data_IF_654752905456
#
_entry.id   IF_654752905456
#
_cell.length_a   1.000
_cell.length_b   1.000
_cell.length_c   1.000
_cell.angle_alpha   90.00
_cell.angle_beta   90.00
_cell.angle_gamma   90.00
#
_symmetry.space_group_name_H-M   'P 1'
#
loop_
_entity.id
_entity.type
_entity.pdbx_description
1 polymer ?
#
# COMPACT_ATOMS: atom_id res chain seq x y z
N UNK A 1 -1.72 13.68 15.89
CA UNK A 1 -2.23 12.44 15.27
C UNK A 1 -3.61 12.31 14.67
N UNK A 2 -4.35 11.74 15.66
CA UNK A 2 -6.21 11.67 15.28
C UNK A 2 -6.77 13.03 15.17
N UNK A 3 -6.08 13.89 15.71
CA UNK A 3 -7.10 15.51 15.25
C UNK A 3 -6.16 15.87 13.99
N UNK A 4 -5.28 15.74 13.34
CA UNK A 4 -5.20 15.58 11.90
C UNK A 4 -5.90 14.53 10.93
N UNK A 5 -6.17 13.79 11.18
CA UNK A 5 -6.71 12.46 10.95
C UNK A 5 -8.52 12.93 10.46
N UNK A 6 -8.89 13.58 11.99
CA UNK A 6 -10.38 14.23 11.94
C UNK A 6 -10.78 15.24 11.06
N UNK A 7 -10.10 15.95 10.10
CA UNK A 7 -10.18 17.26 9.64
C UNK A 7 -10.46 16.56 8.06
N UNK A 8 -10.11 15.28 7.74
CA UNK A 8 -10.05 14.79 6.33
C UNK A 8 -11.05 13.80 6.96
N UNK A 9 -11.28 12.62 7.77
CA UNK A 9 -12.13 11.50 8.38
C UNK A 9 -13.14 11.86 8.91
N UNK A 10 -14.31 11.92 8.83
CA UNK A 10 -15.27 12.45 9.76
C UNK A 10 -16.23 10.96 10.38
N UNK A 11 -16.65 10.65 11.83
CA UNK A 11 -17.44 9.51 12.02
C UNK A 11 -16.74 8.21 12.03
N UNK A 12 -15.13 8.22 11.85
CA UNK A 12 -14.71 6.91 11.72
C UNK A 12 -13.52 6.33 12.86
N UNK A 13 -14.17 7.24 14.29
CA UNK A 13 -12.86 7.44 15.21
C UNK A 13 -12.45 6.12 15.84
N UNK A 14 -13.29 4.87 15.69
CA UNK A 14 -13.05 3.50 16.14
C UNK A 14 -11.90 2.73 15.14
N UNK A 15 -12.35 3.06 13.60
CA UNK A 15 -11.53 2.42 12.63
C UNK A 15 -10.75 2.83 12.90
N UNK A 16 -10.00 3.94 12.84
CA UNK A 16 -8.97 4.76 13.15
C UNK A 16 -8.26 4.07 14.22
N UNK A 17 -8.48 4.16 15.41
CA UNK A 17 -7.57 3.84 16.45
C UNK A 17 -7.40 2.24 16.00
N UNK A 18 -8.27 0.86 15.65
CA UNK A 18 -7.80 0.13 15.35
C UNK A 18 -6.97 -0.18 14.03
N UNK A 19 -7.13 0.57 12.98
CA UNK A 19 -5.47 0.56 12.09
C UNK A 19 -4.46 1.43 12.80
N UNK A 20 -4.72 1.81 13.89
CA UNK A 20 -3.23 2.61 14.77
C UNK A 20 -2.51 1.43 15.19
N UNK A 21 -3.69 0.40 16.12
CA UNK A 21 -3.35 -0.70 16.74
C UNK A 21 -2.33 -1.46 15.95
N UNK A 22 -2.90 -2.14 14.71
CA UNK A 22 -2.67 -2.61 13.74
C UNK A 22 -1.45 -2.38 13.08
N UNK A 23 -0.87 -0.94 13.09
CA UNK A 23 0.38 -0.57 12.49
C UNK A 23 1.36 -0.76 13.64
N UNK A 24 1.27 -0.05 14.70
CA UNK A 24 2.38 -0.24 15.79
C UNK A 24 2.24 -1.76 16.71
N UNK A 25 0.98 -2.92 16.11
CA UNK A 25 2.02 -4.26 16.79
C UNK A 25 2.16 -4.80 15.16
N UNK A 26 2.48 -4.14 13.66
CA UNK A 26 2.68 -4.94 12.40
C UNK A 26 1.78 -6.14 12.30
N UNK A 27 0.67 -5.78 12.56
CA UNK A 27 -0.67 -6.68 12.13
C UNK A 27 -0.81 -6.44 11.04
N UNK A 28 -2.41 -7.04 10.47
CA UNK A 28 -3.05 -6.79 9.61
C UNK A 28 -4.42 -6.32 9.22
N UNK A 29 -4.61 -5.51 8.54
CA UNK A 29 -6.35 -5.08 8.91
C UNK A 29 -7.16 -5.15 7.73
N UNK A 30 -8.19 -5.85 7.39
CA UNK A 30 -9.20 -6.00 6.40
C UNK A 30 -10.85 -4.92 6.75
N UNK A 31 -10.59 -4.10 6.22
CA UNK A 31 -11.52 -3.10 5.79
C UNK A 31 -12.87 -3.12 5.64
N UNK A 32 -13.67 -3.44 5.88
CA UNK A 32 -15.02 -4.06 5.50
C UNK A 32 -16.22 -2.94 5.13
N UNK A 33 -16.92 -2.93 4.37
CA UNK A 33 -17.82 -1.80 4.06
C UNK A 33 -18.23 -1.61 2.85
N UNK A 34 -19.48 -0.81 2.43
CA UNK A 34 -19.64 -0.37 1.00
C UNK A 34 -18.50 0.59 0.01
N UNK A 35 -18.78 0.70 -1.20
CA UNK A 35 -18.02 1.84 -1.56
C UNK A 35 -18.49 2.96 -1.53
N UNK A 36 -17.44 4.23 -1.19
CA UNK A 36 -17.63 5.31 -1.11
C UNK A 36 -17.75 5.91 0.42
N UNK A 37 -17.08 4.87 1.49
CA UNK A 37 -16.97 5.11 2.69
C UNK A 37 -15.30 5.85 2.94
N UNK A 38 -14.78 6.15 2.00
CA UNK A 38 -13.48 6.92 2.05
C UNK A 38 -12.81 6.38 2.26
N UNK A 39 -12.04 4.89 2.53
CA UNK A 39 -11.97 3.85 2.45
C UNK A 39 -9.94 4.21 2.32
N UNK A 40 -10.06 4.56 1.44
CA UNK A 40 -8.72 4.85 0.59
C UNK A 40 -8.36 6.24 0.86
N UNK A 41 -9.58 7.12 1.03
CA UNK A 41 -8.98 8.63 1.63
C UNK A 41 -8.24 8.41 3.23
N UNK A 42 -8.89 7.44 3.83
CA UNK A 42 -8.90 7.37 5.24
C UNK A 42 -7.15 6.47 5.33
N UNK A 43 -6.52 5.37 4.79
CA UNK A 43 -5.46 4.33 5.00
C UNK A 43 -4.27 5.64 4.00
N UNK A 44 -4.67 6.31 3.05
CA UNK A 44 -3.66 7.36 2.59
C UNK A 44 -3.50 8.45 3.21
N UNK A 45 -4.10 8.90 3.67
CA UNK A 45 -4.16 10.37 4.94
C UNK A 45 -3.50 9.66 5.85
N UNK A 46 -3.61 8.41 6.82
CA UNK A 46 -2.81 7.89 7.70
C UNK A 46 -1.47 7.68 7.18
N UNK A 47 -1.20 7.30 6.08
CA UNK A 47 0.59 7.09 5.69
C UNK A 47 0.86 8.08 5.75
N UNK A 48 0.27 9.30 5.14
CA UNK A 48 0.73 10.65 5.28
C UNK A 48 0.91 11.17 6.80
N UNK A 49 0.51 11.01 7.31
CA UNK A 49 1.04 11.64 8.88
C UNK A 49 1.52 10.59 9.25
N UNK A 50 1.73 9.28 9.24
CA UNK A 50 3.03 8.61 9.74
C UNK A 50 4.43 8.87 9.03
N UNK A 51 4.29 9.53 7.76
CA UNK A 51 5.29 9.46 6.75
C UNK A 51 5.98 8.27 6.55
N UNK A 52 5.32 7.42 6.21
CA UNK A 52 5.30 6.15 5.82
C UNK A 52 5.02 5.82 3.77
N UNK A 53 5.32 4.88 3.22
CA UNK A 53 5.08 4.79 2.12
C UNK A 53 3.82 4.12 2.12
N UNK A 54 3.28 4.69 1.20
CA UNK A 54 2.11 3.94 0.67
C UNK A 54 1.85 3.25 -1.21
N UNK A 55 1.46 1.77 -0.86
CA UNK A 55 1.58 1.48 -2.14
C UNK A 55 0.09 0.93 -1.90
N UNK A 56 -0.74 0.88 -3.73
CA UNK A 56 -2.06 0.39 -3.56
C UNK A 56 -2.04 -0.72 -4.52
N UNK A 57 -2.54 -1.64 -4.42
CA UNK A 57 -2.74 -2.46 -5.29
C UNK A 57 -3.99 -2.79 -5.68
N UNK A 58 -4.80 -2.71 -6.67
CA UNK A 58 -5.92 -3.19 -7.45
C UNK A 58 -5.88 -4.81 -7.49
N UNK A 59 -6.47 -5.74 -7.07
CA UNK A 59 -7.33 -6.99 -7.35
C UNK A 59 -7.71 -7.08 -8.50
N UNK A 60 -7.20 -7.79 -9.88
CA UNK A 60 -8.20 -7.99 -10.88
C UNK A 60 -7.81 -9.12 -11.14
N UNK A 61 -8.76 -10.35 -11.41
CA UNK A 61 -9.08 -11.66 -11.76
C UNK A 61 -7.89 -12.16 -12.53
N UNK A 62 -7.20 -11.17 -13.42
CA UNK A 62 -5.56 -11.23 -14.04
C UNK A 62 -4.46 -10.98 -13.44
N UNK A 63 -4.91 -10.45 -12.20
CA UNK A 63 -3.32 -9.88 -11.55
C UNK A 63 -2.55 -11.23 -10.83
N UNK A 64 -1.27 -11.15 -11.28
CA UNK A 64 -0.11 -12.40 -11.38
C UNK A 64 0.33 -11.91 -9.91
N UNK A 65 0.94 -13.19 -9.29
CA UNK A 65 2.02 -12.78 -7.74
C UNK A 65 2.97 -11.72 -8.30
N UNK A 66 3.61 -12.34 -9.28
CA UNK A 66 4.90 -11.79 -9.48
C UNK A 66 4.20 -9.92 -9.89
N UNK A 67 3.05 -9.58 -10.80
CA UNK A 67 2.40 -8.65 -10.44
C UNK A 67 2.80 -7.87 -8.91
N UNK A 68 2.87 -8.16 -8.04
CA UNK A 68 2.84 -7.94 -6.54
C UNK A 68 4.37 -8.26 -6.39
N UNK A 69 4.89 -9.25 -6.46
CA UNK A 69 6.18 -9.65 -5.78
C UNK A 69 7.56 -9.23 -6.84
N UNK A 70 7.33 -8.68 -7.73
CA UNK A 70 8.34 -8.43 -8.90
C UNK A 70 8.42 -9.59 -9.95
N UNK A 71 9.50 -9.21 -10.70
CA UNK A 71 9.80 -10.44 -12.03
C UNK A 71 10.95 -10.16 -12.23
N UNK A 72 12.03 -10.69 -12.53
CA UNK A 72 13.28 -10.93 -13.37
C UNK A 72 12.64 -10.20 -15.12
N UNK A 73 13.49 -9.23 -15.54
CA UNK A 73 13.03 -8.98 -17.21
C UNK A 73 14.43 -9.12 -17.30
N UNK A 74 14.18 -9.32 -18.78
CA UNK A 74 15.50 -9.41 -19.65
C UNK A 74 15.53 -8.42 -20.19
N UNK A 75 16.98 -7.52 -19.94
CA UNK A 75 17.29 -6.35 -20.02
C UNK A 75 18.69 -6.56 -21.23
N UNK A 76 18.98 -5.12 -22.06
CA UNK A 76 19.98 -5.85 -23.42
C UNK A 76 20.74 -4.16 -22.98
N UNK A 77 22.59 -4.32 -22.62
CA UNK A 77 23.04 -3.23 -21.79
C UNK A 77 23.41 -2.41 -23.18
N UNK A 78 24.29 -1.37 -23.37
CA UNK A 78 24.16 -0.33 -24.16
C UNK A 78 25.81 -1.13 -24.75
N UNK A 79 25.94 -2.47 -24.66
CA UNK A 79 27.56 -3.11 -25.75
C UNK A 79 26.36 -4.38 -26.23
N UNK A 80 24.93 -4.56 -26.05
CA UNK A 80 24.38 -5.51 -26.75
C UNK A 80 24.60 -6.48 -25.87
N UNK A 81 24.66 -6.87 -25.00
CA UNK A 81 24.45 -7.81 -23.52
C UNK A 81 23.89 -7.98 -22.81
N UNK A 82 22.72 -9.26 -22.95
CA UNK A 82 21.51 -9.62 -22.31
C UNK A 82 21.72 -10.23 -21.02
N UNK A 83 21.17 -9.11 -20.15
CA UNK A 83 21.00 -9.54 -18.41
C UNK A 83 20.00 -9.38 -18.10
N UNK A 84 19.52 -10.87 -16.75
CA UNK A 84 18.61 -10.44 -16.24
C UNK A 84 18.81 -8.95 -15.06
N UNK A 85 17.75 -8.54 -15.25
CA UNK A 85 17.31 -7.53 -14.01
C UNK A 85 16.31 -7.53 -13.27
N UNK A 86 16.32 -7.73 -11.94
CA UNK A 86 15.19 -8.23 -11.12
C UNK A 86 14.11 -6.34 -10.77
N UNK A 87 13.01 -6.46 -11.47
CA UNK A 87 11.82 -5.64 -11.29
C UNK A 87 10.85 -5.69 -10.08
N UNK A 88 11.30 -4.55 -9.01
CA UNK A 88 10.42 -4.79 -7.47
C UNK A 88 8.98 -4.35 -8.04
N UNK A 89 8.39 -5.13 -7.00
CA UNK A 89 6.72 -4.69 -6.96
C UNK A 89 6.21 -4.14 -6.24
N UNK A 90 4.73 -3.82 -5.81
CA UNK A 90 4.33 -3.02 -5.42
C UNK A 90 4.43 -3.36 -3.81
N UNK A 91 4.68 -5.11 -3.49
CA UNK A 91 5.64 -4.89 -2.11
C UNK A 91 6.05 -4.45 -1.18
N UNK A 92 7.45 -4.43 -2.42
CA UNK A 92 8.47 -2.96 -1.71
C UNK A 92 8.48 -2.04 -1.36
N UNK A 93 8.06 -1.86 0.06
CA UNK A 93 7.90 -0.29 0.26
C UNK A 93 9.06 -0.41 1.48
N UNK A 94 9.38 1.25 2.02
CA UNK A 94 10.02 1.08 2.73
C UNK A 94 10.64 0.27 3.88
N UNK A 95 11.70 -0.35 3.70
CA UNK A 95 12.58 -0.98 4.90
C UNK A 95 13.71 -0.03 5.59
#
# INVERSE_FOLDING_TARGET
MQQELAKVIVGQQEVIEQLFAAIFTRGHCLLEGVPGLAKTLMVSSLARILDVNFKRVQFTPDLMPSDITGTNVLDEDENGRREFRFVEGPVFTNI
#
